data_IF_682784676805
#
_entry.id   IF_682784676805
#
_cell.length_a   1.000
_cell.length_b   1.000
_cell.length_c   1.000
_cell.angle_alpha   90.00
_cell.angle_beta   90.00
_cell.angle_gamma   90.00
#
_symmetry.space_group_name_H-M   'P 1'
#
loop_
_entity.id
_entity.type
_entity.pdbx_description
1 polymer ?
#
# COMPACT_ATOMS: atom_id res chain seq x y z
N UNK A 1 -20.27 -14.78 15.80
CA UNK A 1 -19.03 -14.13 16.72
C UNK A 1 -18.60 -13.32 16.05
N UNK A 2 -18.27 -12.38 16.67
CA UNK A 2 -17.52 -11.18 16.19
C UNK A 2 -16.06 -11.98 15.50
N UNK A 3 -15.30 -11.00 14.50
CA UNK A 3 -14.04 -12.18 14.12
C UNK A 3 -13.10 -11.01 14.97
N UNK A 4 -12.31 -12.28 15.49
CA UNK A 4 -10.91 -11.59 15.77
C UNK A 4 -9.80 -11.45 15.02
N UNK A 5 -9.72 -10.01 14.54
CA UNK A 5 -8.67 -9.96 13.64
C UNK A 5 -6.96 -9.66 13.77
N UNK A 6 -7.40 -9.95 15.64
CA UNK A 6 -5.86 -9.57 16.18
C UNK A 6 -5.13 -11.49 16.52
N UNK A 7 -6.22 -12.60 15.98
CA UNK A 7 -5.87 -13.99 16.21
C UNK A 7 -4.76 -14.58 15.41
N UNK A 8 -3.68 -15.26 15.51
CA UNK A 8 -3.05 -16.13 14.72
C UNK A 8 -3.77 -16.67 13.92
N UNK A 9 -4.66 -17.15 13.67
CA UNK A 9 -5.68 -17.58 12.71
C UNK A 9 -5.71 -16.65 11.30
N UNK A 10 -6.31 -15.64 12.02
CA UNK A 10 -6.73 -14.71 10.95
C UNK A 10 -5.36 -13.88 10.41
N UNK A 11 -4.10 -13.69 11.14
CA UNK A 11 -3.23 -13.61 10.49
C UNK A 11 -2.90 -14.17 9.57
N UNK A 12 -2.73 -15.94 10.26
CA UNK A 12 -2.22 -16.73 8.71
C UNK A 12 -3.10 -16.33 7.48
N UNK A 13 -4.09 -16.20 7.80
CA UNK A 13 -5.11 -15.19 6.32
C UNK A 13 -5.11 -14.29 5.40
N UNK A 14 -4.36 -13.26 6.56
CA UNK A 14 -3.86 -11.86 5.59
C UNK A 14 -2.51 -13.02 5.30
N UNK A 15 -1.45 -13.49 5.67
CA UNK A 15 -0.49 -13.89 5.29
C UNK A 15 -0.68 -14.93 3.68
N UNK A 16 -1.61 -15.81 3.58
CA UNK A 16 -2.22 -16.33 2.81
C UNK A 16 -2.55 -15.47 1.56
N UNK A 17 -3.09 -14.33 2.35
CA UNK A 17 -3.84 -12.90 1.10
C UNK A 17 -2.64 -12.76 0.64
N UNK A 18 -1.85 -11.77 1.44
CA UNK A 18 -0.54 -11.53 0.73
C UNK A 18 0.47 -12.62 0.08
N UNK A 19 0.63 -13.88 -0.11
CA UNK A 19 1.23 -14.78 -0.84
C UNK A 19 0.79 -14.90 -1.80
N UNK A 20 -0.97 -14.88 -2.32
CA UNK A 20 -1.56 -15.34 -2.94
C UNK A 20 -1.41 -13.73 -4.22
N UNK A 21 -1.69 -12.69 -3.86
CA UNK A 21 -1.03 -11.44 -4.35
C UNK A 21 0.07 -11.10 -5.00
N UNK A 22 1.16 -11.50 -4.38
CA UNK A 22 2.53 -11.67 -4.77
C UNK A 22 3.08 -12.69 -5.52
N UNK A 23 2.20 -14.22 -5.29
CA UNK A 23 2.79 -15.09 -6.38
C UNK A 23 1.72 -14.74 -7.68
N UNK A 24 0.65 -13.91 -7.68
CA UNK A 24 0.09 -13.82 -9.17
C UNK A 24 0.69 -12.83 -9.41
N UNK A 25 1.95 -11.29 -9.14
CA UNK A 25 1.92 -10.15 -9.26
C UNK A 25 3.47 -10.81 -9.72
N UNK A 26 4.17 -11.34 -9.34
CA UNK A 26 5.49 -12.38 -10.02
C UNK A 26 5.21 -13.23 -11.08
N UNK A 27 4.51 -14.48 -11.01
CA UNK A 27 3.73 -14.73 -12.19
C UNK A 27 3.68 -14.18 -13.70
N UNK A 28 2.96 -12.91 -13.47
CA UNK A 28 2.63 -11.90 -14.59
C UNK A 28 3.67 -11.32 -15.28
N UNK A 29 4.71 -10.87 -14.48
CA UNK A 29 6.21 -10.46 -15.14
C UNK A 29 7.09 -11.91 -16.03
N UNK A 30 6.75 -12.62 -16.02
CA UNK A 30 7.15 -13.52 -16.56
C UNK A 30 6.55 -14.88 -17.58
N UNK A 31 5.36 -15.06 -17.06
CA UNK A 31 4.38 -15.80 -17.80
C UNK A 31 3.60 -15.33 -18.08
N UNK A 32 2.81 -15.90 -19.53
CA UNK A 32 1.80 -15.29 -20.55
C UNK A 32 0.67 -16.43 -20.42
N UNK A 33 0.68 -17.77 -19.90
CA UNK A 33 0.11 -18.65 -19.71
C UNK A 33 -0.05 -19.25 -18.35
N UNK A 34 -0.56 -20.92 -18.17
CA UNK A 34 0.05 -21.61 -17.10
C UNK A 34 0.14 -20.93 -16.03
N UNK A 35 -0.66 -20.36 -15.13
CA UNK A 35 -0.20 -19.47 -14.35
C UNK A 35 -0.01 -19.86 -13.14
N UNK A 36 -0.93 -21.40 -13.09
CA UNK A 36 -1.24 -22.19 -11.82
C UNK A 36 -0.05 -23.78 -11.77
N UNK A 37 1.24 -24.01 -12.82
CA UNK A 37 1.69 -24.74 -13.34
C UNK A 37 2.20 -25.56 -12.56
N UNK A 38 2.25 -25.51 -11.07
CA UNK A 38 2.45 -26.02 -9.66
C UNK A 38 1.13 -27.07 -9.47
N UNK A 39 -0.13 -26.35 -8.99
CA UNK A 39 -1.48 -26.81 -8.90
C UNK A 39 -2.16 -27.78 -9.62
N UNK A 40 -1.98 -27.07 -11.23
CA UNK A 40 -2.38 -27.75 -12.47
C UNK A 40 -2.15 -29.04 -12.89
N UNK A 41 -0.48 -29.37 -11.82
CA UNK A 41 0.43 -29.98 -12.28
C UNK A 41 0.82 -30.35 -13.83
N UNK A 42 1.30 -28.96 -14.29
CA UNK A 42 1.31 -28.63 -15.65
C UNK A 42 2.52 -28.03 -15.83
N UNK A 43 3.81 -28.87 -15.79
CA UNK A 43 5.48 -28.10 -16.15
C UNK A 43 5.52 -27.38 -16.58
N UNK A 44 6.18 -25.67 -16.59
CA UNK A 44 6.33 -24.89 -17.41
C UNK A 44 7.50 -25.36 -18.90
N UNK A 45 6.31 -24.71 -19.92
CA UNK A 45 6.88 -24.93 -21.11
C UNK A 45 7.97 -23.40 -21.36
N UNK A 46 8.91 -23.18 -22.46
CA UNK A 46 9.04 -22.05 -23.02
C UNK A 46 8.31 -21.31 -23.91
N UNK A 47 7.01 -22.24 -24.36
CA UNK A 47 5.68 -21.38 -24.81
C UNK A 47 4.89 -20.58 -23.93
N UNK A 48 4.90 -20.96 -22.15
CA UNK A 48 4.62 -20.16 -21.28
C UNK A 48 5.21 -18.84 -20.96
N UNK A 49 6.43 -18.78 -21.24
CA UNK A 49 7.10 -17.50 -21.05
C UNK A 49 7.00 -16.63 -21.96
N UNK A 50 7.33 -15.03 -21.40
CA UNK A 50 6.68 -14.51 -21.96
C UNK A 50 8.29 -13.94 -22.97
N UNK A 51 8.24 -13.49 -24.24
CA UNK A 51 9.18 -13.17 -24.72
C UNK A 51 10.30 -12.15 -24.34
N UNK A 52 9.72 -11.44 -24.37
CA UNK A 52 10.19 -10.14 -23.61
C UNK A 52 9.49 -9.65 -22.24
N UNK A 53 10.27 -10.28 -20.81
CA UNK A 53 9.82 -10.28 -19.46
C UNK A 53 9.80 -8.56 -19.30
N UNK A 54 8.90 -7.90 -18.58
CA UNK A 54 8.82 -6.27 -18.86
C UNK A 54 7.94 -6.39 -17.47
N UNK A 55 8.05 -5.39 -16.09
CA UNK A 55 7.87 -5.13 -14.99
C UNK A 55 8.85 -4.78 -14.29
N UNK A 56 8.52 -4.63 -12.93
CA UNK A 56 9.04 -4.23 -11.78
C UNK A 56 8.84 -5.16 -10.87
N UNK A 57 9.71 -5.73 -9.58
CA UNK A 57 9.61 -6.57 -8.66
C UNK A 57 9.72 -5.86 -7.48
N UNK A 58 11.11 -5.10 -7.30
CA UNK A 58 11.61 -4.91 -5.54
C UNK A 58 10.50 -4.19 -4.68
N UNK A 59 9.67 -3.30 -5.53
CA UNK A 59 8.32 -2.43 -4.34
C UNK A 59 7.28 -3.56 -4.19
N UNK A 60 7.44 -5.09 -4.89
CA UNK A 60 5.59 -5.45 -4.57
C UNK A 60 5.40 -6.40 -3.25
N UNK A 61 6.54 -6.71 -3.19
CA UNK A 61 6.21 -7.59 -1.58
C UNK A 61 5.71 -6.95 -0.98
N UNK A 62 6.56 -5.76 -0.13
CA UNK A 62 6.23 -4.88 0.44
C UNK A 62 4.71 -4.10 0.37
N UNK A 63 4.78 -3.62 -0.78
CA UNK A 63 3.37 -3.18 -1.24
C UNK A 63 2.13 -3.64 -0.93
N UNK A 64 2.36 -5.00 -1.66
CA UNK A 64 1.12 -6.06 -1.12
C UNK A 64 1.07 -6.18 0.14
N UNK A 65 2.35 -6.57 0.78
CA UNK A 65 1.74 -6.75 2.49
C UNK A 65 1.39 -5.66 3.24
N UNK A 66 1.63 -4.35 2.94
CA UNK A 66 0.70 -3.46 3.16
C UNK A 66 -0.43 -3.09 2.82
N UNK A 67 -0.78 -3.35 1.23
CA UNK A 67 -2.22 -3.62 1.13
C UNK A 67 -3.63 -4.78 1.71
N UNK A 68 -2.71 -6.35 2.31
CA UNK A 68 -2.99 -7.02 2.68
C UNK A 68 -3.38 -6.09 4.10
N UNK A 69 -2.73 -5.58 4.92
CA UNK A 69 -2.97 -5.14 6.39
C UNK A 69 -4.31 -3.64 5.80
N UNK A 70 -3.86 -3.10 4.94
CA UNK A 70 -5.13 -1.86 4.57
C UNK A 70 -6.35 -2.87 4.70
N UNK A 71 -6.69 -3.98 3.89
CA UNK A 71 -7.94 -4.70 4.13
C UNK A 71 -8.29 -5.03 5.45
N UNK A 72 -7.03 -5.80 6.12
CA UNK A 72 -7.52 -5.89 7.25
C UNK A 72 -7.86 -4.79 8.52
N UNK A 73 -7.52 -3.57 8.19
CA UNK A 73 -7.95 -2.16 8.72
C UNK A 73 -9.44 -2.24 8.20
N UNK A 74 -9.38 -2.24 7.36
CA UNK A 74 -11.03 -1.52 6.37
C UNK A 74 -12.18 -2.61 7.22
N UNK A 75 -11.62 -3.94 7.37
CA UNK A 75 -12.69 -4.64 7.70
C UNK A 75 -12.94 -4.68 9.03
N UNK A 76 -11.76 -4.59 9.87
CA UNK A 76 -11.84 -4.48 11.59
C UNK A 76 -12.53 -3.29 11.76
N UNK A 77 -12.38 -1.90 11.37
CA UNK A 77 -12.56 -0.88 11.80
C UNK A 77 -13.80 -0.01 10.99
N UNK A 78 -14.23 -0.72 9.60
CA UNK A 78 -15.19 -0.48 8.93
C UNK A 78 -14.63 0.99 8.15
N UNK A 79 -13.81 1.20 7.42
CA UNK A 79 -13.40 2.03 6.95
C UNK A 79 -13.79 3.05 5.96
N UNK A 80 -13.66 3.75 5.22
CA UNK A 80 -13.85 4.21 4.14
C UNK A 80 -12.20 4.65 4.20
N UNK A 81 -11.46 3.75 3.22
CA UNK A 81 -10.22 3.97 2.97
C UNK A 81 -9.74 3.48 1.70
N UNK A 82 -8.79 4.50 1.03
CA UNK A 82 -8.28 4.24 -0.40
C UNK A 82 -6.96 4.35 -0.57
N UNK A 83 -6.19 3.59 -1.64
CA UNK A 83 -4.92 3.20 -1.69
C UNK A 83 -4.02 3.98 -2.54
N UNK A 84 -3.06 4.82 -2.35
CA UNK A 84 -1.67 5.85 -3.04
C UNK A 84 -0.45 4.98 -2.92
N UNK A 85 -0.29 4.34 -4.16
CA UNK A 85 0.93 3.94 -4.32
C UNK A 85 1.91 4.81 -5.11
N UNK A 86 2.83 5.67 -4.02
CA UNK A 86 4.12 6.21 -4.43
C UNK A 86 4.88 5.80 -5.48
N UNK A 87 5.18 4.15 -4.70
CA UNK A 87 6.42 3.65 -6.22
C UNK A 87 5.07 3.17 -6.83
N UNK A 88 4.80 3.33 -7.68
CA UNK A 88 3.75 3.09 -8.76
C UNK A 88 3.96 2.60 -9.89
N UNK A 89 5.19 2.39 -10.21
CA UNK A 89 5.71 1.22 -11.27
C UNK A 89 5.69 -0.27 -10.59
N UNK A 90 5.15 -0.28 -9.68
CA UNK A 90 4.20 -1.65 -8.83
C UNK A 90 3.34 -1.86 -9.25
N UNK A 91 2.99 -2.03 -10.78
CA UNK A 91 1.07 -1.53 -11.01
C UNK A 91 0.58 -2.88 -10.48
N UNK A 92 1.10 -3.90 -10.16
CA UNK A 92 0.94 -5.63 -9.93
C UNK A 92 0.30 -5.39 -8.74
N UNK A 93 0.86 -4.36 -7.86
CA UNK A 93 0.26 -3.88 -6.31
C UNK A 93 -1.31 -4.49 -6.42
N UNK A 94 -2.29 -3.04 -7.18
CA UNK A 94 -3.02 -2.70 -7.14
C UNK A 94 -4.03 -3.77 -7.74
N UNK A 95 -3.69 -3.96 -9.26
CA UNK A 95 -3.90 -4.75 -9.90
C UNK A 95 -4.62 -6.21 -9.29
N UNK A 96 -3.33 -6.93 -8.68
CA UNK A 96 -4.01 -8.28 -7.90
C UNK A 96 -4.73 -8.13 -7.01
N UNK A 97 -4.67 -6.89 -6.21
CA UNK A 97 -5.31 -6.53 -5.41
C UNK A 97 -6.79 -6.92 -5.46
N UNK A 98 -7.04 -5.52 -6.54
CA UNK A 98 -8.38 -5.44 -7.18
C UNK A 98 -8.80 -7.26 -8.06
N UNK A 99 -8.07 -7.55 -8.37
CA UNK A 99 -8.41 -9.31 -8.74
C UNK A 99 -9.08 -10.05 -7.56
N UNK A 100 -8.20 -10.11 -6.57
CA UNK A 100 -8.71 -11.43 -5.93
C UNK A 100 -9.91 -10.46 -5.02
N UNK A 101 -10.68 -9.53 -5.01
CA UNK A 101 -11.39 -8.99 -4.40
C UNK A 101 -12.89 -9.03 -5.53
N UNK A 102 -12.43 -9.20 -6.39
CA UNK A 102 -13.53 -9.39 -7.66
C UNK A 102 -13.66 -7.91 -8.03
N UNK A 103 -13.52 -6.61 -8.01
CA UNK A 103 -13.57 -5.49 -8.58
C UNK A 103 -12.59 -5.80 -9.68
N UNK A 104 -11.68 -6.03 -10.13
CA UNK A 104 -11.31 -6.03 -11.32
C UNK A 104 -12.13 -6.21 -12.24
N UNK A 105 -12.73 -7.77 -11.91
CA UNK A 105 -13.66 -8.72 -12.61
C UNK A 105 -14.95 -7.83 -12.99
N UNK A 106 -15.32 -6.77 -12.04
CA UNK A 106 -16.64 -5.85 -12.52
C UNK A 106 -16.20 -5.15 -13.77
N UNK A 107 -14.95 -4.55 -13.94
CA UNK A 107 -14.65 -3.32 -14.43
C UNK A 107 -14.03 -4.05 -15.71
N UNK A 108 -13.77 -5.51 -15.99
CA UNK A 108 -13.09 -6.10 -16.80
C UNK A 108 -13.54 -7.91 -16.55
N UNK A 109 -14.78 -7.87 -17.39
CA UNK A 109 -15.98 -9.62 -17.31
C UNK A 109 -14.92 -10.00 -18.03
N UNK A 110 -14.18 -9.68 -18.94
CA UNK A 110 -13.27 -11.08 -19.29
C UNK A 110 -12.27 -11.14 -18.67
N UNK A 111 -11.73 -10.79 -17.60
CA UNK A 111 -10.86 -11.06 -16.25
C UNK A 111 -11.38 -11.71 -15.16
N UNK A 112 -12.06 -13.10 -15.84
CA UNK A 112 -13.04 -13.69 -14.41
C UNK A 112 -12.01 -14.59 -13.40
N UNK A 113 -12.12 -14.59 -12.35
CA UNK A 113 -11.68 -15.48 -11.24
C UNK A 113 -11.77 -16.91 -10.96
N UNK A 114 -10.86 -17.14 -12.42
CA UNK A 114 -10.79 -18.83 -12.80
C UNK A 114 -9.30 -18.43 -13.54
N UNK A 115 -8.79 -19.89 -14.02
CA UNK A 115 -7.66 -20.20 -14.39
C UNK A 115 -7.32 -19.62 -16.40
N UNK A 116 -8.97 -19.58 -16.52
CA UNK A 116 -8.28 -19.12 -17.90
C UNK A 116 -8.80 -17.47 -17.65
N UNK A 117 -8.44 -16.54 -16.67
CA UNK A 117 -9.20 -15.18 -16.37
C UNK A 117 -7.84 -14.55 -16.23
N UNK A 118 -7.66 -15.43 -15.08
CA UNK A 118 -5.92 -15.62 -14.23
C UNK A 118 -5.18 -15.67 -15.94
N UNK A 119 -5.02 -16.49 -16.38
CA UNK A 119 -4.43 -16.41 -17.83
C UNK A 119 -4.31 -15.56 -18.63
N UNK A 120 -5.40 -15.19 -18.91
CA UNK A 120 -5.81 -13.80 -19.32
C UNK A 120 -5.16 -12.73 -19.24
N UNK A 121 -5.07 -12.19 -17.83
CA UNK A 121 -4.45 -10.94 -16.95
C UNK A 121 -3.25 -11.01 -17.02
N UNK A 122 -2.70 -12.91 -16.95
CA UNK A 122 -1.08 -12.87 -16.87
C UNK A 122 -0.75 -12.35 -18.34
N UNK A 123 -1.39 -12.78 -19.56
CA UNK A 123 -0.51 -12.43 -20.63
C UNK A 123 -1.15 -11.00 -21.09
N UNK A 124 -1.39 -10.28 -20.72
CA UNK A 124 -1.93 -8.39 -21.03
C UNK A 124 -1.24 -7.93 -20.22
N UNK A 125 -0.47 -8.24 -18.95
CA UNK A 125 0.23 -6.93 -17.85
C UNK A 125 1.54 -6.84 -18.97
N UNK A 126 2.04 -5.49 -19.07
CA UNK A 126 2.80 -4.97 -20.01
C UNK A 126 3.24 -5.50 -21.64
N UNK A 127 2.30 -6.09 -22.04
CA UNK A 127 1.81 -6.46 -23.30
C UNK A 127 1.53 -5.71 -24.30
N UNK A 128 2.00 -5.49 -25.44
CA UNK A 128 1.34 -4.43 -26.29
C UNK A 128 -0.24 -4.62 -26.83
N UNK A 129 -1.48 -3.84 -26.62
CA UNK A 129 -2.55 -3.71 -26.21
C UNK A 129 -3.17 -3.93 -25.23
N UNK A 130 -2.42 -4.38 -23.77
CA UNK A 130 -2.68 -5.21 -22.81
C UNK A 130 -2.83 -4.15 -21.77
N UNK A 131 -2.46 -4.52 -20.63
CA UNK A 131 -2.38 -3.03 -19.53
C UNK A 131 -0.77 -2.52 -19.35
N UNK A 132 -0.24 -1.72 -18.81
CA UNK A 132 0.68 -0.68 -18.45
C UNK A 132 0.97 -1.06 -17.25
N UNK A 133 2.72 -1.45 -17.07
CA UNK A 133 3.34 -1.74 -15.85
C UNK A 133 3.06 -0.98 -14.67
N UNK A 134 2.13 0.26 -14.40
CA UNK A 134 2.02 1.35 -13.39
C UNK A 134 1.04 1.03 -13.03
N UNK A 135 0.63 1.45 -11.84
CA UNK A 135 -0.87 2.26 -11.03
C UNK A 135 -1.60 3.05 -12.25
N UNK A 136 -1.42 2.85 -13.34
CA UNK A 136 -2.21 3.71 -14.30
C UNK A 136 -3.84 3.89 -14.21
N UNK A 137 -4.54 4.88 -14.51
CA UNK A 137 -5.69 4.70 -14.45
C UNK A 137 -6.36 3.83 -15.35
N UNK A 138 -6.21 2.72 -15.71
CA UNK A 138 -6.56 1.73 -16.36
C UNK A 138 -6.81 0.28 -15.21
N UNK A 139 -6.05 0.74 -13.82
CA UNK A 139 -6.03 0.06 -12.98
C UNK A 139 -7.48 0.47 -11.85
N UNK A 140 -8.63 -0.22 -11.39
CA UNK A 140 -9.61 -0.16 -10.60
C UNK A 140 -8.69 0.60 -9.31
N UNK A 141 -10.12 1.58 -8.24
CA UNK A 141 -9.07 2.50 -7.24
C UNK A 141 -8.04 3.38 -7.34
N UNK A 142 -7.21 3.12 -8.87
CA UNK A 142 -6.30 4.17 -8.43
C UNK A 142 -6.92 5.55 -8.64
N UNK A 143 -6.01 6.38 -8.24
CA UNK A 143 -5.72 8.01 -8.77
C UNK A 143 -4.73 8.68 -8.84
N UNK A 144 -3.69 7.78 -8.58
CA UNK A 144 -2.34 7.96 -8.64
C UNK A 144 -1.52 7.15 -9.31
N UNK A 145 -0.73 7.74 -10.29
CA UNK A 145 -0.17 6.79 -11.17
C UNK A 145 1.08 6.13 -10.64
N UNK A 146 1.72 7.17 -9.63
CA UNK A 146 3.20 6.95 -9.31
C UNK A 146 4.51 6.30 -10.52
N UNK A 147 4.53 7.07 -11.45
CA UNK A 147 5.34 7.22 -12.83
C UNK A 147 6.97 8.25 -12.21
N UNK A 148 6.20 9.47 -12.51
CA UNK A 148 6.57 10.30 -12.00
C UNK A 148 6.65 10.32 -10.64
N UNK A 149 7.97 10.40 -9.76
CA UNK A 149 7.62 10.06 -8.06
C UNK A 149 7.20 11.62 -7.35
N UNK A 150 7.08 11.32 -6.38
CA UNK A 150 6.65 12.80 -5.35
C UNK A 150 5.88 13.49 -5.21
N UNK A 151 4.42 12.75 -5.81
CA UNK A 151 3.28 13.59 -5.52
C UNK A 151 2.87 12.89 -4.57
N UNK A 152 3.03 11.91 -4.11
CA UNK A 152 1.89 11.06 -2.79
C UNK A 152 1.14 11.40 -2.37
N UNK A 153 1.42 12.27 -0.86
CA UNK A 153 1.20 12.67 -0.40
C UNK A 153 0.95 13.98 -0.52
N UNK A 154 1.23 14.90 -1.92
CA UNK A 154 0.62 16.18 -1.93
C UNK A 154 -1.38 15.61 -2.57
N UNK A 155 -1.19 14.25 -3.21
CA UNK A 155 -2.33 13.76 -3.86
C UNK A 155 -3.19 13.26 -2.37
N UNK A 156 -2.80 12.77 -1.35
CA UNK A 156 -3.34 12.13 -0.45
C UNK A 156 -4.25 13.04 0.18
N UNK A 157 -3.03 14.34 0.46
CA UNK A 157 -3.71 15.38 0.87
C UNK A 157 -5.08 16.33 0.41
N UNK A 158 -4.69 16.14 -1.03
CA UNK A 158 -5.97 16.78 -1.55
C UNK A 158 -7.31 16.26 -1.66
N UNK A 159 -6.87 14.82 -1.29
CA UNK A 159 -8.15 13.45 -1.16
C UNK A 159 -9.01 13.81 -0.48
N UNK A 160 -8.19 13.83 0.89
CA UNK A 160 -8.97 14.07 2.00
C UNK A 160 -9.37 14.96 2.67
N UNK A 161 -9.18 16.41 1.65
CA UNK A 161 -9.30 17.33 2.12
C UNK A 161 -11.20 17.67 1.73
N UNK A 162 -12.20 17.96 2.64
CA UNK A 162 -13.26 18.66 3.15
C UNK A 162 -14.11 16.58 2.88
N UNK A 163 -12.73 16.21 2.86
CA UNK A 163 -14.06 14.62 2.91
C UNK A 163 -13.30 13.79 4.47
N UNK A 164 -14.54 14.01 5.45
CA UNK A 164 -14.02 13.79 7.44
C UNK A 164 -14.20 12.48 7.36
N UNK A 165 -14.13 11.39 6.74
CA UNK A 165 -14.54 10.26 6.86
C UNK A 165 -13.59 9.09 6.21
N UNK A 166 -12.94 9.77 5.50
CA UNK A 166 -11.68 9.37 4.40
C UNK A 166 -10.65 8.81 5.22
N UNK A 167 -9.98 8.12 4.52
CA UNK A 167 -8.44 7.98 5.00
C UNK A 167 -7.84 7.16 3.60
N UNK A 168 -6.70 8.27 3.56
CA UNK A 168 -5.74 7.58 2.87
C UNK A 168 -4.65 7.10 3.11
N UNK A 169 -4.50 5.80 2.50
CA UNK A 169 -3.58 4.75 3.03
C UNK A 169 -2.27 5.02 1.44
N UNK A 170 -1.28 5.69 2.22
CA UNK A 170 -0.06 6.70 1.07
C UNK A 170 1.09 5.78 1.39
N UNK A 171 1.24 4.88 0.51
CA UNK A 171 2.86 4.36 0.72
C UNK A 171 3.77 5.56 -0.55
N UNK A 172 4.75 5.53 0.39
CA UNK A 172 6.12 6.62 -0.03
C UNK A 172 7.45 5.88 -0.51
N UNK A 173 7.53 5.90 -1.76
CA UNK A 173 8.81 5.10 -1.57
C UNK A 173 10.03 5.78 -0.80
N UNK A 174 10.83 4.65 -0.34
CA UNK A 174 12.02 5.60 0.15
C UNK A 174 12.92 6.36 -0.67
N UNK A 175 13.13 5.77 -2.10
CA UNK A 175 13.54 6.56 -2.99
C UNK A 175 12.61 8.24 -3.77
N UNK A 176 11.63 7.72 -3.31
CA UNK A 176 10.46 8.93 -3.57
C UNK A 176 10.55 9.63 -3.24
N UNK A 177 10.92 9.79 -1.98
CA UNK A 177 10.99 10.56 -0.31
C UNK A 177 12.43 11.52 -0.69
N UNK A 178 13.38 10.52 -1.90
CA UNK A 178 14.79 11.87 -1.59
C UNK A 178 14.00 13.09 -2.97
N UNK A 179 12.76 13.04 -3.28
CA UNK A 179 12.39 13.90 -4.46
C UNK A 179 12.53 15.46 -3.74
N UNK A 180 12.16 16.64 -3.55
CA UNK A 180 11.82 18.06 -4.02
C UNK A 180 10.23 17.91 -3.07
N UNK A 181 9.97 17.48 -4.28
CA UNK A 181 8.34 17.65 -3.89
C UNK A 181 8.14 16.55 -2.92
N UNK A 182 7.86 15.18 -2.59
CA UNK A 182 7.76 14.49 -1.79
C UNK A 182 8.24 14.86 -0.49
N UNK A 183 9.47 15.56 0.04
CA UNK A 183 9.96 16.31 0.85
C UNK A 183 9.22 17.05 1.51
N UNK A 184 8.62 18.30 0.85
CA UNK A 184 8.17 19.46 1.14
C UNK A 184 6.83 18.93 1.56
N UNK A 185 6.22 18.08 0.89
CA UNK A 185 4.61 17.50 1.16
C UNK A 185 4.72 16.80 2.22
N UNK A 186 5.40 16.54 2.92
CA UNK A 186 4.99 16.02 4.86
C UNK A 186 4.68 17.48 5.50
N UNK A 187 4.85 18.60 5.05
CA UNK A 187 4.31 19.73 5.68
C UNK A 187 2.68 19.76 5.58
N UNK A 188 2.45 18.71 4.92
CA UNK A 188 0.68 18.91 4.51
C UNK A 188 -0.29 19.08 5.57
N UNK A 189 0.30 18.64 6.50
CA UNK A 189 -0.42 18.13 8.35
C UNK A 189 -0.56 19.65 8.47
N UNK A 190 0.16 20.44 8.70
CA UNK A 190 0.29 22.01 9.00
C UNK A 190 -1.56 22.81 7.98
N UNK A 191 -1.68 22.06 7.27
CA UNK A 191 -3.27 22.49 6.60
C UNK A 191 -4.01 21.57 6.86
N UNK A 192 -3.76 20.60 6.87
CA UNK A 192 -5.23 19.35 7.42
C UNK A 192 -5.96 20.28 8.56
N UNK A 193 -7.35 19.93 8.32
CA UNK A 193 -7.84 20.63 9.53
C UNK A 193 -9.25 19.12 9.94
N UNK A 194 -8.30 18.28 11.33
CA UNK A 194 -9.13 17.37 11.64
C UNK A 194 -10.82 17.40 12.02
N UNK A 195 -11.11 18.37 11.79
CA UNK A 195 -12.50 18.79 12.08
C UNK A 195 -13.57 18.25 11.33
N UNK A 196 -12.73 18.93 10.18
CA UNK A 196 -13.39 18.92 8.78
C UNK A 196 -13.07 18.07 7.54
N UNK A 197 -11.70 17.62 7.63
CA UNK A 197 -10.73 16.96 6.59
C UNK A 197 -11.03 15.43 7.20
N UNK A 198 -10.50 14.66 6.44
CA UNK A 198 -10.26 13.33 6.41
C UNK A 198 -8.91 12.97 7.04
N UNK A 199 -8.05 12.16 6.98
CA UNK A 199 -6.59 11.98 7.77
C UNK A 199 -6.04 11.48 6.94
N UNK A 200 -4.51 11.62 6.27
CA UNK A 200 -3.52 10.68 5.81
C UNK A 200 -2.79 9.76 6.36
N UNK A 201 -2.67 8.41 5.79
CA UNK A 201 -1.99 7.71 6.56
C UNK A 201 -0.67 7.72 5.97
N UNK A 202 0.21 8.08 6.04
CA UNK A 202 1.59 7.86 5.42
C UNK A 202 2.08 6.53 6.08
N UNK A 203 2.92 5.66 4.96
CA UNK A 203 3.98 4.71 5.35
C UNK A 203 5.34 4.63 4.43
N UNK A 204 6.23 5.09 4.73
CA UNK A 204 7.25 4.78 4.18
C UNK A 204 7.93 3.76 4.08
N UNK A 205 8.17 3.36 2.95
CA UNK A 205 8.19 2.13 2.58
C UNK A 205 9.73 2.09 2.52
N UNK A 206 10.64 1.94 3.41
CA UNK A 206 11.83 1.51 3.37
C UNK A 206 12.23 0.35 3.15
N UNK A 207 12.55 0.00 1.82
CA UNK A 207 12.75 -1.16 1.84
C UNK A 207 14.29 -0.69 1.00
N UNK A 208 15.22 0.31 1.37
CA UNK A 208 16.54 0.17 1.40
C UNK A 208 17.27 0.41 -0.05
N UNK A 209 16.63 0.65 -0.93
CA UNK A 209 16.94 0.85 -2.42
C UNK A 209 16.02 1.71 -3.26
N UNK A 210 16.72 2.11 -4.20
CA UNK A 210 16.16 2.81 -5.90
C UNK A 210 17.05 2.05 -6.68
N UNK A 211 16.76 2.49 -7.75
CA UNK A 211 17.24 1.91 -9.48
C UNK A 211 18.53 0.87 -9.12
N UNK A 212 19.38 1.95 -8.81
CA UNK A 212 20.90 1.29 -8.56
C UNK A 212 21.62 1.69 -7.09
N UNK A 213 21.21 2.74 -6.24
CA UNK A 213 21.77 2.99 -4.93
C UNK A 213 20.97 2.60 -4.10
N UNK A 214 21.17 2.55 -2.55
CA UNK A 214 20.80 2.36 -1.58
C UNK A 214 19.97 4.44 -1.24
N UNK A 215 18.98 4.39 -0.56
CA UNK A 215 18.37 5.82 0.18
C UNK A 215 18.61 6.00 0.83
N UNK A 216 18.64 7.54 0.89
CA UNK A 216 19.12 8.35 2.37
C UNK A 216 18.50 7.92 3.54
N UNK A 217 17.19 7.69 3.40
CA UNK A 217 16.30 7.35 4.90
C UNK A 217 16.65 5.70 5.03
N UNK A 218 17.25 4.78 4.51
CA UNK A 218 17.56 3.75 4.98
C UNK A 218 18.79 3.86 5.34
N UNK A 219 19.66 4.64 5.22
CA UNK A 219 21.16 4.73 5.82
C UNK A 219 20.95 5.42 7.01
N UNK A 220 19.60 6.14 7.91
CA UNK A 220 19.63 7.22 8.46
C UNK A 220 19.29 6.01 9.73
N UNK A 221 19.55 6.12 11.54
CA UNK A 221 19.48 5.13 12.38
C UNK A 221 18.04 6.11 12.86
N UNK A 222 17.00 4.87 13.21
CA UNK A 222 15.98 5.28 13.76
C UNK A 222 15.73 6.24 14.23
N UNK A 223 16.92 6.98 15.24
CA UNK A 223 16.96 8.07 16.13
C UNK A 223 16.92 9.33 15.05
N UNK A 224 17.95 9.85 13.62
CA UNK A 224 17.27 9.92 13.33
C UNK A 224 16.52 10.44 12.66
N UNK A 225 15.46 9.29 11.99
CA UNK A 225 14.16 9.24 11.53
C UNK A 225 13.41 9.65 12.34
N UNK A 226 13.58 9.62 13.47
CA UNK A 226 12.28 9.66 14.34
C UNK A 226 12.49 11.20 14.85
N UNK A 227 13.53 11.90 14.98
CA UNK A 227 14.11 13.13 14.91
C UNK A 227 13.79 14.43 13.48
N UNK A 228 13.58 13.60 12.47
CA UNK A 228 13.00 13.93 11.61
C UNK A 228 11.61 14.62 11.21
N UNK A 229 11.16 13.62 11.30
CA UNK A 229 9.77 12.97 11.59
C UNK A 229 8.74 14.20 12.72
N UNK A 230 9.68 13.64 13.98
CA UNK A 230 8.87 14.65 14.93
C UNK A 230 8.88 16.06 14.93
N UNK A 231 9.97 16.26 14.80
CA UNK A 231 10.34 17.83 13.83
C UNK A 231 9.54 18.31 12.90
N UNK A 232 8.97 17.29 12.00
CA UNK A 232 7.35 17.90 11.36
C UNK A 232 6.28 17.66 11.47
N UNK A 233 6.19 17.39 13.17
CA UNK A 233 4.67 17.09 13.57
C UNK A 233 4.05 15.70 13.52
N UNK A 234 5.25 14.63 13.15
CA UNK A 234 4.22 13.57 13.22
C UNK A 234 4.88 12.37 13.96
N UNK A 235 4.10 11.41 14.29
CA UNK A 235 4.68 10.26 15.62
C UNK A 235 4.80 9.07 14.93
N UNK A 236 6.37 9.45 14.65
CA UNK A 236 6.66 8.09 13.96
C UNK A 236 6.91 6.66 14.37
N UNK A 237 6.34 5.30 14.04
CA UNK A 237 6.19 3.86 14.75
C UNK A 237 7.14 3.41 13.61
N UNK A 238 7.71 2.18 13.63
CA UNK A 238 8.57 1.29 13.32
C UNK A 238 7.97 -0.04 12.80
N UNK A 239 7.67 -0.50 11.97
CA UNK A 239 7.71 -1.88 11.64
C UNK A 239 8.94 -2.82 10.65
N UNK A 240 9.87 -3.61 11.85
CA UNK A 240 10.96 -3.98 11.16
C UNK A 240 11.29 -5.32 12.34
N UNK A 241 12.31 -6.01 11.81
CA UNK A 241 12.49 -7.23 12.47
C UNK A 241 13.56 -7.77 12.35
N UNK A 242 15.07 -8.56 12.61
CA UNK A 242 16.07 -8.75 12.68
C UNK A 242 16.16 -9.88 11.89
N UNK A 243 15.23 -11.30 11.91
CA UNK A 243 14.69 -11.71 11.09
C UNK A 243 13.75 -11.54 9.80
N UNK A 244 14.41 -11.17 8.42
CA UNK A 244 13.77 -11.11 7.91
C UNK A 244 12.81 -12.00 7.01
N UNK A 245 12.99 -13.10 7.48
CA UNK A 245 11.90 -14.11 7.13
C UNK A 245 11.05 -14.94 7.70
N UNK A 246 11.40 -14.30 9.08
CA UNK A 246 10.32 -14.08 9.96
C UNK A 246 8.70 -13.98 10.21
N UNK A 247 8.09 -14.04 8.62
CA UNK A 247 7.21 -13.31 8.53
C UNK A 247 5.88 -12.75 9.37
N UNK A 248 5.88 -14.14 10.03
CA UNK A 248 4.59 -14.12 11.36
C UNK A 248 4.94 -12.68 12.39
N UNK A 249 6.29 -12.36 12.43
CA UNK A 249 6.62 -11.31 13.80
C UNK A 249 6.14 -10.28 12.99
N UNK A 250 6.70 -9.87 11.78
CA UNK A 250 6.19 -9.12 10.88
C UNK A 250 4.25 -8.85 10.90
N UNK A 251 3.72 -9.87 10.51
CA UNK A 251 2.19 -9.44 10.54
C UNK A 251 1.89 -9.26 12.02
N UNK A 252 2.10 -9.61 13.16
CA UNK A 252 1.88 -9.45 14.67
C UNK A 252 2.49 -8.30 15.01
N UNK A 253 3.59 -7.29 14.47
CA UNK A 253 3.80 -6.02 15.08
C UNK A 253 3.15 -5.06 13.62
N UNK A 254 3.05 -5.15 12.98
CA UNK A 254 2.46 -4.59 11.77
C UNK A 254 0.71 -4.28 12.15
N UNK A 255 0.28 -5.83 12.88
CA UNK A 255 -0.95 -5.35 12.92
C UNK A 255 -1.30 -4.47 14.19
N UNK A 256 -0.25 -4.46 15.07
CA UNK A 256 -0.30 -3.58 16.37
C UNK A 256 -0.06 -2.28 15.75
N UNK A 257 1.08 -1.92 14.91
CA UNK A 257 1.32 -0.27 14.80
C UNK A 257 0.18 0.28 13.68
N UNK A 258 -0.45 -0.71 13.02
CA UNK A 258 -1.50 0.14 12.18
C UNK A 258 -2.69 0.16 12.79
N UNK A 259 -2.91 -1.15 14.01
CA UNK A 259 -4.27 -0.54 15.03
C UNK A 259 -4.14 0.64 15.32
N UNK A 260 -2.40 0.47 16.09
CA UNK A 260 -2.68 2.00 17.07
C UNK A 260 -2.48 3.48 16.16
N UNK A 261 -2.19 3.64 15.31
CA UNK A 261 -2.75 4.77 14.48
C UNK A 261 -3.82 4.85 13.54
N UNK A 262 -4.74 3.75 13.63
CA UNK A 262 -6.20 4.02 13.33
C UNK A 262 -6.69 4.63 14.70
N UNK A 263 -6.14 3.62 15.69
CA UNK A 263 -6.68 4.13 17.08
C UNK A 263 -6.52 5.80 17.39
N UNK A 264 -5.28 5.88 17.29
CA UNK A 264 -5.04 7.53 17.19
C UNK A 264 -5.64 8.99 16.33
N UNK A 265 -5.48 8.57 15.28
CA UNK A 265 -5.97 8.82 14.00
C UNK A 265 -7.66 9.89 14.32
N UNK A 266 -8.35 8.15 14.80
CA UNK A 266 -9.63 8.28 15.41
C UNK A 266 -10.33 9.04 16.71
N UNK A 267 -8.68 8.67 17.43
CA UNK A 267 -9.29 9.54 18.79
C UNK A 267 -8.61 10.82 18.25
N UNK A 268 -7.46 11.83 17.52
CA UNK A 268 -7.55 13.10 17.19
C UNK A 268 -8.68 13.60 16.31
N UNK A 269 -9.36 13.02 15.48
CA UNK A 269 -10.28 12.84 14.91
C UNK A 269 -11.73 13.93 15.71
N UNK A 270 -11.96 12.98 16.91
CA UNK A 270 -13.14 12.54 17.99
C UNK A 270 -12.84 14.02 18.75
N UNK A 271 -11.08 13.96 18.98
CA UNK A 271 -10.74 15.39 20.25
C UNK A 271 -10.99 16.93 19.61
N UNK A 272 -11.29 16.70 18.29
CA UNK A 272 -11.27 17.95 17.48
C UNK A 272 -12.80 18.58 16.51
N UNK A 273 -13.64 17.13 17.06
CA UNK A 273 -15.12 17.34 16.46
C UNK A 273 -15.95 17.67 17.51
N UNK A 274 -15.62 16.94 18.26
CA UNK A 274 -16.75 16.80 19.94
C UNK A 274 -16.23 17.24 21.19
N UNK A 275 -14.82 17.29 20.96
CA UNK A 275 -14.16 17.37 22.55
C UNK A 275 -13.47 18.46 22.80
N UNK A 276 -13.69 19.67 21.80
CA UNK A 276 -13.10 20.91 22.29
C UNK A 276 -11.91 21.08 21.99
N UNK A 277 -11.04 19.82 21.53
CA UNK A 277 -9.53 20.01 21.92
C UNK A 277 -8.85 20.51 20.66
N UNK A 278 -9.31 21.36 19.74
CA UNK A 278 -8.88 21.46 18.62
C UNK A 278 -9.14 23.18 18.20
N UNK A 279 -7.72 24.32 18.74
CA UNK A 279 -7.74 25.77 18.69
C UNK A 279 -7.14 26.14 17.61
N UNK A 280 -7.45 26.95 16.51
CA UNK A 280 -6.81 27.89 15.87
C UNK A 280 -5.76 27.01 14.91
N UNK A 281 -5.88 26.01 14.55
CA UNK A 281 -4.97 24.76 13.98
C UNK A 281 -4.34 23.41 14.50
N UNK A 282 -4.58 23.84 15.86
CA UNK A 282 -3.90 23.00 16.42
C UNK A 282 -4.41 21.82 17.76
N UNK A 283 -3.93 21.13 17.81
CA UNK A 283 -4.46 19.98 18.81
C UNK A 283 -4.27 20.49 20.22
N UNK A 284 -4.84 20.89 21.29
CA UNK A 284 -5.03 20.97 22.73
C UNK A 284 -4.30 19.63 23.46
N UNK A 285 -3.20 19.73 23.30
CA UNK A 285 -2.61 18.87 24.66
C UNK A 285 -2.81 19.17 25.96
N UNK A 286 -3.74 18.91 26.75
CA UNK A 286 -4.08 19.25 27.90
C UNK A 286 -3.37 19.75 28.99
N UNK A 287 -4.02 20.83 29.34
CA UNK A 287 -4.01 20.91 31.14
C UNK A 287 -4.76 20.03 31.80
#
# INVERSE_FOLDING_TARGET
MAVDYDSKAYLEKVDAWWRATTYLSGGMIFLKSNPLFSVTNTPIKADDVKVKPIGHWGTISGQTFLYAHANRLINKYNLNMFYIGGPGHGGQVMVTNSYLDGTYTEDYPEITQDIEGMSRLYKRFSFPGGIGSHMTAQTPGSLHEGGELGYSLSHATGAVLDNPDEIAFTVVGDGENETGPAMTAWNSIKFLNPKNDGAVLPILDVNGFKISNPTITSRMSDEQLTKFFEGLGWSPRFIENDDIHDYMAYHEKAAKVFDQAIADIKQIQKDARENGKYEDGEMLHGQ
#
